data_IF_318865196206
#
_entry.id   IF_318865196206
#
_cell.length_a   1.000
_cell.length_b   1.000
_cell.length_c   1.000
_cell.angle_alpha   90.00
_cell.angle_beta   90.00
_cell.angle_gamma   90.00
#
_symmetry.space_group_name_H-M   'P 1'
#
loop_
_entity.id
_entity.type
_entity.pdbx_description
1 polymer ?
#
# COMPACT_ATOMS: atom_id res chain seq x y z
N UNK A 1 1.53 7.64 -7.66
CA UNK A 1 0.53 7.43 -6.56
C UNK A 1 1.18 7.46 -5.17
N UNK A 2 1.00 8.15 -4.21
CA UNK A 2 1.30 8.82 -3.37
C UNK A 2 1.36 7.54 -2.07
N UNK A 3 0.23 7.05 -2.17
CA UNK A 3 0.04 5.96 -1.24
C UNK A 3 0.69 4.55 -1.67
N UNK A 4 0.48 3.32 -0.76
CA UNK A 4 0.99 1.87 -1.31
C UNK A 4 -0.41 1.23 -1.49
N UNK A 5 -1.00 0.71 -2.01
CA UNK A 5 -2.18 0.10 -2.55
C UNK A 5 -1.72 -1.64 -2.07
N UNK A 6 -0.19 -1.68 -2.44
CA UNK A 6 0.60 -3.16 -2.69
C UNK A 6 0.92 -3.60 -1.32
N UNK A 7 0.89 -2.36 0.11
CA UNK A 7 1.35 -3.23 1.66
C UNK A 7 0.10 -4.57 1.67
N UNK A 8 1.20 -5.17 2.12
CA UNK A 8 0.29 -6.75 3.06
C UNK A 8 1.20 -6.69 4.00
N UNK A 9 0.80 -7.28 5.35
CA UNK A 9 1.54 -7.67 6.73
C UNK A 9 2.62 -8.58 6.39
N UNK A 10 3.21 -8.85 5.55
CA UNK A 10 4.41 -9.62 5.02
C UNK A 10 5.26 -8.27 4.69
N UNK A 11 5.17 -7.24 3.49
CA UNK A 11 5.73 -6.81 3.10
C UNK A 11 5.44 -5.56 4.26
N UNK A 12 4.82 -5.16 4.80
CA UNK A 12 4.88 -4.11 6.51
C UNK A 12 6.06 -4.91 6.86
N UNK A 13 5.96 -6.11 7.29
CA UNK A 13 6.90 -6.55 8.02
C UNK A 13 8.37 -6.61 7.64
N UNK A 14 8.45 -6.41 6.24
CA UNK A 14 9.98 -6.20 5.55
C UNK A 14 10.45 -4.85 5.70
N UNK A 15 9.50 -4.55 5.24
CA UNK A 15 10.11 -2.81 5.34
C UNK A 15 10.24 -2.21 7.15
N UNK A 16 9.54 -2.31 7.95
CA UNK A 16 9.94 -2.30 8.82
C UNK A 16 11.39 -2.95 9.33
N UNK A 17 11.56 -4.25 9.29
CA UNK A 17 13.20 -4.80 9.21
C UNK A 17 14.18 -3.67 8.85
N UNK A 18 13.68 -2.89 7.67
CA UNK A 18 14.98 -2.48 6.90
C UNK A 18 15.71 -1.71 8.08
N UNK A 19 16.79 -0.99 7.86
CA UNK A 19 17.88 -0.16 8.77
C UNK A 19 16.93 0.88 9.29
N UNK A 20 16.95 1.43 10.48
CA UNK A 20 15.70 2.55 11.08
C UNK A 20 13.89 2.54 10.63
N UNK A 21 13.41 1.54 10.27
CA UNK A 21 12.19 1.26 9.75
C UNK A 21 10.98 1.44 11.11
N UNK A 22 11.55 0.92 12.11
CA UNK A 22 10.49 0.96 13.18
C UNK A 22 10.94 2.06 13.88
N UNK A 23 12.02 2.60 13.87
CA UNK A 23 12.52 3.94 14.76
C UNK A 23 11.82 5.30 13.97
N UNK A 24 11.69 5.04 12.62
CA UNK A 24 11.27 6.29 11.36
C UNK A 24 9.61 6.44 11.83
N UNK A 25 8.75 4.81 11.98
CA UNK A 25 7.62 5.08 12.14
C UNK A 25 7.47 5.69 13.79
N UNK A 26 8.19 5.67 14.68
CA UNK A 26 7.89 5.83 16.11
C UNK A 26 8.26 7.03 16.39
N UNK A 27 9.38 7.56 15.77
CA UNK A 27 9.58 8.89 15.99
C UNK A 27 8.44 9.82 14.82
N UNK A 28 7.61 9.39 13.88
CA UNK A 28 6.20 10.01 13.74
C UNK A 28 4.96 10.06 14.25
N UNK A 29 5.74 9.30 15.74
CA UNK A 29 4.14 9.17 16.55
C UNK A 29 3.34 8.04 16.47
N UNK A 30 3.68 7.45 15.79
CA UNK A 30 3.00 5.93 15.09
C UNK A 30 3.71 4.72 15.96
N UNK A 31 2.39 4.08 16.57
CA UNK A 31 2.89 3.20 17.42
C UNK A 31 2.82 1.15 15.99
N UNK A 32 3.97 1.11 16.17
CA UNK A 32 4.34 -0.39 15.15
C UNK A 32 3.52 -1.22 15.61
N UNK A 33 3.06 -1.82 16.56
CA UNK A 33 2.70 -2.90 16.62
C UNK A 33 0.96 -2.89 16.37
N UNK A 34 0.45 -1.38 16.92
CA UNK A 34 -1.16 -1.03 16.35
C UNK A 34 -1.24 -0.69 14.75
N UNK A 35 0.02 -0.26 14.05
CA UNK A 35 0.40 -0.53 12.79
C UNK A 35 0.30 -1.78 11.83
N UNK A 36 0.92 -3.07 12.61
CA UNK A 36 0.86 -4.23 12.08
C UNK A 36 -0.43 -4.34 12.60
N UNK A 37 -1.16 -4.76 13.54
CA UNK A 37 -3.03 -5.08 14.03
C UNK A 37 -3.40 -4.82 12.71
N UNK A 38 -3.34 -3.03 12.51
CA UNK A 38 -4.54 -3.03 11.65
C UNK A 38 -4.66 -3.14 10.12
N UNK A 39 -2.58 -3.35 9.73
CA UNK A 39 -2.72 -3.96 8.51
C UNK A 39 -2.93 -5.32 8.03
N UNK A 40 -2.85 -5.89 9.21
CA UNK A 40 -3.48 -7.40 9.50
C UNK A 40 -5.05 -7.46 9.28
N UNK A 41 -5.92 -6.46 9.72
CA UNK A 41 -7.34 -6.41 10.08
C UNK A 41 -7.91 -5.83 8.39
N UNK A 42 -7.22 -5.16 7.73
CA UNK A 42 -7.41 -4.45 6.77
C UNK A 42 -6.93 -5.51 5.19
N UNK A 43 -6.03 -6.18 5.53
CA UNK A 43 -5.98 -6.86 4.79
C UNK A 43 -6.78 -7.14 3.19
N UNK A 44 -7.36 -7.61 3.75
CA UNK A 44 -8.31 -8.84 2.60
C UNK A 44 -8.96 -7.94 1.77
N UNK A 45 -9.47 -6.53 2.42
CA UNK A 45 -10.06 -5.46 2.19
C UNK A 45 -9.56 -4.32 1.03
N UNK A 46 -8.17 -4.27 1.58
CA UNK A 46 -7.42 -3.29 0.81
C UNK A 46 -6.99 -4.15 -0.15
N UNK A 47 -6.37 -5.44 0.03
CA UNK A 47 -6.30 -5.95 -1.60
C UNK A 47 -7.01 -6.05 -2.38
N UNK A 48 -8.89 -6.38 -2.28
CA UNK A 48 -9.68 -6.37 -3.06
C UNK A 48 -9.67 -5.14 -3.56
N UNK A 49 -9.40 -3.73 -3.46
CA UNK A 49 -9.15 -2.54 -3.56
C UNK A 49 -7.97 -2.46 -4.51
N UNK A 50 -6.57 -2.98 -3.96
CA UNK A 50 -5.71 -2.60 -4.64
C UNK A 50 -5.81 -3.78 -6.35
N UNK A 51 -6.72 -4.61 -6.34
CA UNK A 51 -6.64 -5.58 -7.81
C UNK A 51 -8.00 -4.65 -8.37
N UNK A 52 -8.76 -3.67 -7.69
CA UNK A 52 -10.11 -3.43 -8.37
C UNK A 52 -9.21 -1.95 -9.06
N UNK A 53 -8.05 -1.45 -8.52
CA UNK A 53 -7.55 0.17 -8.94
C UNK A 53 -6.57 -0.81 -9.95
N UNK A 54 -5.73 -1.82 -10.27
CA UNK A 54 -5.28 -1.90 -11.43
C UNK A 54 -6.18 -2.51 -12.60
N UNK A 55 -6.79 -3.27 -12.31
CA UNK A 55 -8.25 -3.71 -13.12
C UNK A 55 -8.68 -2.35 -13.86
N UNK A 56 -9.10 -1.31 -13.09
CA UNK A 56 -9.37 -0.34 -13.51
C UNK A 56 -8.43 0.99 -14.74
N UNK A 57 -7.19 0.55 -14.04
CA UNK A 57 -6.20 1.43 -15.14
C UNK A 57 -6.10 0.68 -16.00
N UNK A 58 -5.74 -0.80 -15.90
CA UNK A 58 -5.78 -1.53 -17.01
C UNK A 58 -6.78 -1.36 -18.37
N UNK A 59 -8.17 -1.52 -18.10
CA UNK A 59 -9.34 -1.47 -18.60
C UNK A 59 -9.59 0.46 -19.16
N UNK A 60 -9.29 1.29 -18.76
CA UNK A 60 -9.60 2.53 -18.82
C UNK A 60 -8.47 3.49 -19.57
N UNK A 61 -7.72 3.39 -18.64
CA UNK A 61 -6.00 4.25 -18.72
C UNK A 61 -5.06 3.77 -19.89
N UNK A 62 -4.99 2.50 -19.56
CA UNK A 62 -3.37 2.12 -20.92
C UNK A 62 -4.40 1.54 -21.81
N UNK A 63 -5.76 1.89 -22.09
CA UNK A 63 -6.12 1.17 -23.20
C UNK A 63 -6.89 2.61 -23.52
N UNK A 64 -6.27 3.47 -23.30
CA UNK A 64 -7.88 4.99 -24.01
C UNK A 64 -6.88 5.53 -25.09
N UNK A 65 -7.57 6.01 -26.23
CA UNK A 65 -6.77 6.69 -27.35
C UNK A 65 -6.07 7.92 -27.01
N UNK A 66 -5.07 7.88 -27.46
CA UNK A 66 -3.86 8.81 -27.63
C UNK A 66 -4.38 10.26 -28.14
N UNK A 67 -5.06 11.07 -26.76
CA UNK A 67 -5.51 12.88 -27.45
C UNK A 67 -4.29 13.52 -27.54
N UNK A 68 -4.07 13.92 -28.92
CA UNK A 68 -2.62 15.14 -29.57
C UNK A 68 -3.46 16.24 -28.89
N UNK A 69 -2.75 16.85 -27.59
CA UNK A 69 -3.45 18.32 -27.49
C UNK A 69 -2.82 19.46 -28.19
#
# INVERSE_FOLDING_TARGET
>A
MQFHPEIDSQVLDMWLAMDGGCAEVESEGVNVEELRAQTKRLEQESNQRGYDLVDQFLDRVATAPIVTI
#
